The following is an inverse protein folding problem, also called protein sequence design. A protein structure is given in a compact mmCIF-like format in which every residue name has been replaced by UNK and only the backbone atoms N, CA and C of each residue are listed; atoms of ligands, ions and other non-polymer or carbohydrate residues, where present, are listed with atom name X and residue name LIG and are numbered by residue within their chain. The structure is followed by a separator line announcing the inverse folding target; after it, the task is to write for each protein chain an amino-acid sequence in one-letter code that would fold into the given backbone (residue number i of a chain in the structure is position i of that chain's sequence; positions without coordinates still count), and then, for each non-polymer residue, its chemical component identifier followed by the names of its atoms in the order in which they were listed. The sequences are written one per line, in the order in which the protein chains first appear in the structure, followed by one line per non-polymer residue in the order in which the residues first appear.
data_IF_738352584989
#
_entry.id   IF_738352584989
#
_cell.length_a   1.000
_cell.length_b   1.000
_cell.length_c   1.000
_cell.angle_alpha   90.00
_cell.angle_beta   90.00
_cell.angle_gamma   90.00
#
_symmetry.space_group_name_H-M   'P 1'
#
loop_
_entity.id
_entity.type
_entity.pdbx_description
1 polymer ?
#
# COMPACT_ATOMS: atom_id res chain seq x y z
N UNK A 1 33.57 -1.15 -42.36
CA UNK A 1 34.63 -1.35 -40.77
C UNK A 1 33.48 -1.01 -39.99
N UNK A 2 32.38 -1.80 -39.15
CA UNK A 2 31.19 -1.79 -38.77
C UNK A 2 31.84 -1.39 -37.18
N UNK A 3 31.43 -0.38 -36.71
CA UNK A 3 31.55 0.07 -35.12
C UNK A 3 30.55 -0.66 -34.11
N UNK A 4 31.16 -1.07 -32.93
CA UNK A 4 30.62 -1.70 -32.19
C UNK A 4 30.33 -0.96 -30.96
N UNK A 5 29.03 -1.16 -31.34
CA UNK A 5 27.47 -0.20 -30.34
C UNK A 5 27.74 -0.88 -28.90
N UNK A 6 28.50 0.07 -28.13
CA UNK A 6 28.21 -0.53 -26.30
C UNK A 6 27.08 -0.71 -26.08
N UNK A 7 26.53 -1.86 -25.77
CA UNK A 7 25.54 -2.23 -24.83
C UNK A 7 25.57 -1.43 -23.40
N UNK A 8 24.52 -0.28 -23.25
CA UNK A 8 24.82 0.40 -21.59
C UNK A 8 24.54 -0.68 -20.46
N UNK A 9 24.65 -1.23 -19.71
CA UNK A 9 24.25 -2.39 -18.53
C UNK A 9 22.67 -1.67 -17.98
N UNK A 10 22.42 -2.57 -17.82
CA UNK A 10 20.84 -2.26 -18.07
C UNK A 10 20.73 -0.89 -16.82
N UNK A 11 19.48 -0.09 -16.59
CA UNK A 11 19.62 0.69 -15.63
C UNK A 11 19.17 0.14 -14.48
N UNK A 12 19.79 -0.40 -13.72
CA UNK A 12 19.07 -0.54 -12.46
C UNK A 12 17.79 0.01 -11.58
N UNK A 13 16.30 -0.44 -11.31
CA UNK A 13 15.70 -0.34 -11.07
C UNK A 13 15.60 0.91 -9.48
N UNK A 14 15.95 2.69 -9.50
CA UNK A 14 16.01 2.79 -8.46
C UNK A 14 15.19 2.91 -7.54
N UNK A 15 15.14 2.95 -6.43
CA UNK A 15 14.22 2.86 -5.59
C UNK A 15 13.02 4.27 -5.52
N UNK A 16 12.50 4.47 -5.87
CA UNK A 16 11.59 5.23 -6.36
C UNK A 16 10.41 5.74 -4.96
N UNK A 17 11.47 6.42 -4.40
CA UNK A 17 10.10 6.83 -3.10
C UNK A 17 10.36 8.02 -3.29
N UNK A 18 9.44 9.03 -3.73
CA UNK A 18 9.44 9.96 -4.06
C UNK A 18 8.55 10.94 -3.35
N UNK A 19 8.57 11.81 -3.19
CA UNK A 19 7.43 12.82 -2.01
C UNK A 19 6.61 13.44 -3.24
N UNK A 20 5.57 13.54 -2.98
CA UNK A 20 4.40 14.53 -3.60
C UNK A 20 4.68 16.13 -3.50
N UNK A 21 4.84 16.62 -4.45
CA UNK A 21 4.39 18.40 -3.80
C UNK A 21 3.33 18.88 -4.25
N UNK A 22 2.41 18.36 -2.99
CA UNK A 22 0.83 18.81 -2.50
C UNK A 22 0.55 19.43 -1.72
N UNK A 23 1.93 20.14 -1.04
CA UNK A 23 1.48 20.46 0.30
C UNK A 23 1.68 19.86 1.67
N UNK A 24 1.94 18.47 1.58
CA UNK A 24 1.77 17.86 2.94
C UNK A 24 3.28 17.84 3.66
N UNK A 25 4.14 18.31 3.08
CA UNK A 25 5.65 18.48 2.95
C UNK A 25 5.85 17.34 3.80
N UNK A 26 6.47 16.18 2.39
CA UNK A 26 6.61 14.57 3.39
C UNK A 26 8.44 15.20 2.50
N UNK A 27 9.47 14.56 3.41
CA UNK A 27 10.25 14.57 3.18
C UNK A 27 11.14 13.74 3.34
N UNK A 28 12.27 12.43 1.95
CA UNK A 28 12.52 11.47 2.84
C UNK A 28 14.15 12.10 2.22
N UNK A 29 14.74 11.62 3.47
CA UNK A 29 16.19 11.61 3.78
C UNK A 29 17.29 10.40 3.71
N UNK A 30 17.80 9.89 2.18
CA UNK A 30 18.74 8.81 2.45
C UNK A 30 20.09 8.98 3.52
N UNK A 31 20.16 7.28 3.93
CA UNK A 31 21.07 7.35 4.73
C UNK A 31 21.54 5.97 4.20
N UNK A 32 22.40 5.92 3.21
CA UNK A 32 23.04 4.65 2.50
C UNK A 32 21.25 3.87 1.78
N UNK A 33 20.82 2.79 2.02
CA UNK A 33 19.67 2.00 1.43
C UNK A 33 18.58 2.19 2.85
N UNK A 34 18.51 3.12 3.22
CA UNK A 34 17.63 3.34 4.54
C UNK A 34 16.81 4.54 4.12
N UNK A 35 15.85 4.55 3.58
CA UNK A 35 15.10 5.70 3.61
C UNK A 35 13.72 7.00 4.70
N UNK A 36 14.59 7.41 5.16
CA UNK A 36 14.02 8.03 6.60
C UNK A 36 13.11 9.17 6.25
N UNK A 37 11.79 8.40 6.34
CA UNK A 37 10.18 9.14 6.04
C UNK A 37 10.23 10.60 7.21
N UNK A 38 9.96 11.55 7.16
CA UNK A 38 10.26 12.56 7.69
C UNK A 38 8.82 13.92 7.28
N UNK A 39 8.80 15.09 8.22
CA UNK A 39 7.61 15.78 7.93
C UNK A 39 6.57 15.38 7.79
N UNK A 40 5.79 15.53 6.64
CA UNK A 40 4.48 15.51 7.23
C UNK A 40 3.41 16.65 7.17
N UNK A 41 2.24 16.28 7.21
CA UNK A 41 1.48 17.24 8.10
C UNK A 41 0.89 16.43 9.27
N UNK A 42 0.26 16.99 10.45
CA UNK A 42 -0.15 16.29 11.66
C UNK A 42 -2.16 16.91 11.55
N UNK A 43 -2.75 15.98 12.01
CA UNK A 43 -3.77 16.21 12.64
C UNK A 43 -4.20 17.75 13.31
N UNK A 44 -5.30 17.82 14.05
CA UNK A 44 -6.16 19.00 14.85
C UNK A 44 -5.27 18.76 16.23
N UNK A 45 -5.69 17.52 16.26
CA UNK A 45 -5.42 16.50 17.84
C UNK A 45 -3.60 16.43 17.98
N UNK A 46 -3.29 16.23 16.61
CA UNK A 46 -1.64 15.57 16.74
C UNK A 46 -1.78 14.05 16.82
N UNK A 47 -2.74 13.64 16.66
CA UNK A 47 -2.52 12.13 16.52
C UNK A 47 -2.37 11.45 15.47
N UNK A 48 -2.64 11.98 14.47
CA UNK A 48 -2.17 11.22 13.07
C UNK A 48 -0.90 12.02 12.29
N UNK A 49 -0.12 11.60 12.14
CA UNK A 49 1.19 11.86 11.01
C UNK A 49 0.85 11.98 9.27
N UNK A 50 0.21 12.74 8.37
CA UNK A 50 -0.20 12.00 7.08
C UNK A 50 1.49 12.52 6.32
N UNK A 51 1.61 11.53 4.99
CA UNK A 51 2.62 11.66 4.29
C UNK A 51 2.06 11.14 2.79
N UNK A 52 2.70 11.89 2.08
CA UNK A 52 2.21 11.89 0.66
C UNK A 52 3.41 11.72 -0.33
N UNK A 53 3.27 10.43 -1.55
CA UNK A 53 4.07 9.99 -2.49
C UNK A 53 3.94 10.22 -3.66
N UNK A 54 4.76 10.88 -4.61
CA UNK A 54 4.51 10.42 -5.82
C UNK A 54 4.60 9.13 -6.27
N UNK A 55 5.86 8.55 -5.62
CA UNK A 55 5.92 7.22 -5.83
C UNK A 55 6.70 6.36 -4.30
N UNK A 56 5.78 5.45 -4.33
CA UNK A 56 6.39 4.59 -3.07
C UNK A 56 6.71 3.26 -3.67
N UNK A 57 8.14 3.27 -3.87
CA UNK A 57 8.81 1.53 -3.91
C UNK A 57 9.89 1.30 -3.15
N UNK A 58 10.25 -0.14 -3.21
CA UNK A 58 11.57 -0.69 -2.96
C UNK A 58 12.10 -1.42 -3.00
N UNK A 59 13.59 -1.61 -3.85
CA UNK A 59 14.34 -2.71 -3.97
C UNK A 59 14.42 -3.46 -3.33
N UNK A 60 15.58 -4.84 -3.07
CA UNK A 60 16.24 -5.68 -2.33
C UNK A 60 17.04 -5.14 -1.41
N UNK A 61 17.11 -5.42 -0.44
CA UNK A 61 17.87 -4.52 0.70
C UNK A 61 17.78 -2.75 1.17
N UNK A 62 17.00 -2.53 0.24
CA UNK A 62 16.17 -0.65 0.77
C UNK A 62 15.33 -1.17 2.01
N UNK A 63 15.50 0.34 2.77
CA UNK A 63 14.63 0.14 4.27
C UNK A 63 13.85 1.60 3.78
N UNK A 64 12.34 1.50 3.53
CA UNK A 64 11.62 2.74 4.10
C UNK A 64 11.34 3.27 5.93
N UNK A 65 11.64 3.71 6.06
CA UNK A 65 12.03 4.49 7.74
C UNK A 65 10.76 5.31 8.00
N UNK A 66 9.61 5.19 8.56
CA UNK A 66 8.90 6.24 8.88
C UNK A 66 9.25 6.36 10.23
N UNK A 67 9.40 8.17 10.40
CA UNK A 67 10.12 8.52 12.05
C UNK A 67 8.97 9.26 12.23
N UNK A 68 8.32 8.33 13.60
CA UNK A 68 7.41 8.52 14.27
C UNK A 68 7.93 9.05 15.80
N UNK A 69 6.89 9.72 17.03
CA UNK A 69 7.30 9.91 17.81
C UNK A 69 6.30 9.58 18.78
N UNK A 70 6.49 9.37 20.09
CA UNK A 70 5.28 8.80 21.56
C UNK A 70 4.29 9.09 21.32
N UNK A 71 3.47 10.81 21.00
CA UNK A 71 2.77 11.18 20.72
C UNK A 71 1.54 10.89 19.29
N UNK A 72 1.96 10.08 18.75
CA UNK A 72 1.46 9.80 17.03
C UNK A 72 1.07 8.46 17.08
N UNK A 73 -0.44 8.30 17.18
CA UNK A 73 -0.93 6.62 17.32
C UNK A 73 -1.09 6.30 15.24
N UNK A 74 -1.04 6.99 14.98
CA UNK A 74 -1.45 6.71 13.07
C UNK A 74 -0.06 7.37 12.91
N UNK A 75 0.49 6.65 11.52
CA UNK A 75 1.04 7.46 10.07
C UNK A 75 0.33 6.97 9.16
N UNK A 76 0.12 7.99 8.40
CA UNK A 76 -0.78 7.41 6.78
C UNK A 76 0.09 7.86 6.10
N UNK A 77 0.84 7.12 5.26
CA UNK A 77 1.16 7.29 3.43
C UNK A 77 -0.05 6.97 2.42
N UNK A 78 0.08 8.07 1.77
CA UNK A 78 -0.85 7.89 0.41
C UNK A 78 0.33 8.12 -0.88
N UNK A 79 -0.10 7.06 -2.27
CA UNK A 79 0.74 7.37 -3.11
C UNK A 79 -0.40 8.46 -4.01
N UNK A 80 -0.25 9.32 -4.69
CA UNK A 80 -0.65 10.17 -5.01
C UNK A 80 -0.99 10.00 -6.73
N UNK A 81 0.58 9.55 -7.10
CA UNK A 81 1.49 9.26 -8.23
C UNK A 81 0.02 7.45 -9.12
N UNK A 82 0.13 7.60 -10.70
CA UNK A 82 -0.42 6.79 -11.19
C UNK A 82 -0.05 4.79 -11.24
N UNK A 83 1.20 5.08 -10.34
CA UNK A 83 2.04 3.57 -10.80
C UNK A 83 1.50 2.85 -9.44
N UNK A 84 1.60 2.03 -9.47
CA UNK A 84 1.91 0.36 -8.80
C UNK A 84 2.83 0.07 -7.97
N UNK A 85 2.70 0.69 -6.41
CA UNK A 85 3.87 0.50 -5.62
C UNK A 85 4.46 -0.76 -5.74
N UNK A 86 5.77 -0.99 -6.12
CA UNK A 86 6.08 -2.66 -5.85
C UNK A 86 7.52 -2.16 -5.04
N UNK A 87 7.14 -3.01 -3.84
CA UNK A 87 7.61 -3.39 -2.54
C UNK A 87 8.84 -4.79 -2.74
N UNK A 88 9.81 -4.53 -2.47
CA UNK A 88 10.78 -5.53 -2.32
C UNK A 88 11.88 -5.98 -1.40
N UNK A 89 11.49 -4.81 0.25
CA UNK A 89 12.55 -4.84 0.80
C UNK A 89 11.93 -4.29 2.29
N UNK A 90 12.38 -3.43 3.30
CA UNK A 90 11.63 -3.80 4.97
C UNK A 90 11.23 -2.15 4.92
N UNK A 91 9.49 -2.47 5.45
CA UNK A 91 8.91 -1.03 5.90
C UNK A 91 9.58 -0.90 7.21
N UNK A 92 9.51 -0.04 7.88
CA UNK A 92 9.73 0.32 9.63
C UNK A 92 9.36 1.37 9.71
N UNK A 93 8.46 1.47 10.82
CA UNK A 93 8.70 2.76 12.13
C UNK A 93 9.22 2.44 13.28
N UNK A 94 9.87 3.90 13.15
CA UNK A 94 10.84 4.00 14.28
C UNK A 94 10.61 5.17 15.45
N UNK A 95 10.89 5.50 16.21
CA UNK A 95 10.58 6.55 17.58
C UNK A 95 9.32 6.93 17.78
N UNK A 96 8.53 5.89 17.87
CA UNK A 96 7.09 5.80 18.09
C UNK A 96 6.46 4.20 18.64
N UNK A 97 5.13 4.34 18.77
CA UNK A 97 4.47 2.77 18.64
C UNK A 97 2.76 3.13 18.15
N UNK A 98 3.33 3.91 16.77
CA UNK A 98 2.20 4.08 15.55
C UNK A 98 1.48 2.65 15.05
N UNK A 99 0.67 2.78 14.61
CA UNK A 99 0.23 2.18 13.20
C UNK A 99 0.28 2.81 11.74
N UNK A 100 0.66 2.16 11.10
CA UNK A 100 1.10 2.11 9.64
C UNK A 100 -0.04 2.23 8.63
N UNK A 101 -0.26 2.97 8.18
CA UNK A 101 -1.46 2.23 6.91
C UNK A 101 -0.49 3.05 5.70
N UNK A 102 -0.60 2.30 4.98
CA UNK A 102 -0.02 2.79 3.21
C UNK A 102 -1.42 2.58 2.25
N UNK A 103 -1.90 3.45 1.38
CA UNK A 103 -3.03 3.53 0.57
C UNK A 103 -2.46 3.91 -1.15
N UNK A 104 -2.20 3.01 -2.24
CA UNK A 104 -2.36 3.11 -3.41
C UNK A 104 -3.63 2.81 -4.00
N UNK A 105 -4.01 3.79 -4.43
CA UNK A 105 -5.02 2.92 -5.61
C UNK A 105 -4.62 2.41 -6.71
N UNK A 106 -3.63 2.80 -7.44
CA UNK A 106 -2.85 2.19 -8.63
C UNK A 106 -2.51 0.52 -8.24
N UNK A 107 -2.85 -0.23 -7.03
CA UNK A 107 -2.23 -1.33 -6.46
C UNK A 107 -0.71 -1.35 -6.06
N UNK A 108 -0.62 -2.44 -4.85
CA UNK A 108 0.03 -2.73 -4.09
C UNK A 108 1.21 -4.15 -4.47
N UNK A 109 2.15 -4.47 -4.81
CA UNK A 109 3.11 -5.71 -4.44
C UNK A 109 4.09 -5.61 -4.07
N UNK A 110 3.80 -6.71 -2.75
CA UNK A 110 5.32 -6.88 -1.92
C UNK A 110 6.07 -8.06 -2.34
N UNK A 111 6.63 -7.77 -2.93
CA UNK A 111 7.42 -8.93 -3.73
C UNK A 111 8.43 -9.94 -2.52
N UNK A 112 9.15 -10.80 -2.82
CA UNK A 112 9.90 -11.64 -1.83
C UNK A 112 10.64 -11.42 -0.60
N UNK A 113 11.29 -10.49 -0.85
CA UNK A 113 11.89 -9.95 -0.04
C UNK A 113 11.82 -8.63 1.01
N UNK A 114 10.04 -8.78 0.55
CA UNK A 114 9.29 -7.51 1.32
C UNK A 114 8.89 -8.66 3.19
N UNK A 115 9.62 -7.46 4.06
CA UNK A 115 9.31 -7.63 5.68
C UNK A 115 8.54 -6.85 6.25
N UNK A 116 8.13 -6.15 7.29
CA UNK A 116 7.67 -5.27 7.91
C UNK A 116 8.27 -5.13 9.65
N UNK A 117 8.78 -4.56 9.95
CA UNK A 117 9.40 -4.09 11.39
C UNK A 117 8.61 -2.69 11.75
N UNK A 118 7.31 -2.77 12.10
CA UNK A 118 6.27 -1.95 12.79
C UNK A 118 5.84 -2.19 13.95
N UNK A 119 5.63 -1.39 15.01
CA UNK A 119 5.90 -1.54 16.35
C UNK A 119 4.32 -1.93 17.03
N UNK A 120 3.15 -1.44 15.96
CA UNK A 120 1.94 -1.60 16.01
C UNK A 120 1.11 -2.13 14.62
N UNK A 121 0.03 -2.17 14.79
CA UNK A 121 -0.77 -2.95 13.65
C UNK A 121 -0.13 -2.02 11.83
N UNK A 122 -0.25 -2.46 11.16
CA UNK A 122 -0.06 -2.35 10.05
C UNK A 122 -1.62 -2.67 8.90
N UNK A 123 -1.70 -1.90 7.76
CA UNK A 123 -2.94 -1.75 6.67
C UNK A 123 -2.26 -1.15 5.94
N UNK A 124 -2.43 -2.02 4.64
CA UNK A 124 -2.04 -1.66 2.86
C UNK A 124 -3.37 -1.71 2.29
N UNK A 125 -3.58 -0.90 1.69
CA UNK A 125 -5.16 -0.71 0.73
C UNK A 125 -4.98 -0.24 -0.41
N UNK A 126 -5.71 -0.56 -1.64
CA UNK A 126 -5.88 0.34 -2.58
C UNK A 126 -7.43 1.14 -2.91
N UNK A 127 -8.18 1.06 -1.46
CA UNK A 127 -9.40 2.23 -1.35
C UNK A 127 -8.14 3.65 -1.66
N UNK A 128 -9.81 4.07 -2.48
CA UNK A 128 -9.42 5.71 -2.88
C UNK A 128 -9.40 6.81 -1.78
N UNK A 129 -9.96 6.68 -0.29
CA UNK A 129 -9.61 7.07 0.95
C UNK A 129 -9.75 5.90 1.99
N UNK A 130 -9.03 7.36 2.99
CA UNK A 130 -9.58 6.35 4.56
C UNK A 130 -10.05 7.27 5.30
N UNK A 131 -11.03 6.96 5.96
CA UNK A 131 -12.05 7.83 6.43
C UNK A 131 -11.70 7.75 8.33
N UNK A 132 -12.07 9.15 8.61
CA UNK A 132 -12.11 9.69 9.73
C UNK A 132 -13.66 10.40 10.33
N UNK A 133 -14.40 9.71 10.89
CA UNK A 133 -15.78 10.34 10.75
C UNK A 133 -16.30 10.54 9.60
N UNK A 134 -16.33 11.87 9.64
CA UNK A 134 -17.70 12.54 8.19
C UNK A 134 -16.25 12.77 7.21
N UNK A 135 -14.80 12.86 7.69
CA UNK A 135 -13.62 13.60 6.95
C UNK A 135 -13.22 12.40 6.00
N UNK A 136 -12.43 12.46 5.04
CA UNK A 136 -11.59 11.80 4.60
C UNK A 136 -9.80 11.87 4.02
N UNK A 137 -9.16 11.06 4.40
CA UNK A 137 -7.84 11.38 3.86
C UNK A 137 -7.81 10.74 2.71
N UNK A 138 -8.00 11.79 1.50
CA UNK A 138 -8.31 11.17 0.18
C UNK A 138 -7.02 10.79 -0.56
N UNK A 139 -6.75 9.82 -1.26
CA UNK A 139 -6.10 9.64 -2.27
C UNK A 139 -5.41 10.67 -3.55
N UNK A 140 -6.92 10.90 -3.83
CA UNK A 140 -7.10 12.34 -4.94
C UNK A 140 -7.40 13.70 -4.39
N UNK A 141 -6.85 14.71 -5.15
CA UNK A 141 -7.15 16.12 -4.34
C UNK A 141 -6.62 16.54 -3.33
N UNK A 142 -6.87 17.10 -2.46
CA UNK A 142 -6.77 18.21 -1.27
C UNK A 142 -6.81 17.79 -0.24
N UNK A 143 -6.35 17.26 0.75
CA UNK A 143 -7.16 16.87 1.88
C UNK A 143 -6.85 18.37 2.94
N UNK A 144 -8.49 18.31 3.89
CA UNK A 144 -8.29 19.24 5.46
C UNK A 144 -7.44 18.59 6.48
N UNK A 145 -6.03 18.22 6.68
CA UNK A 145 -5.42 17.61 7.26
C UNK A 145 -6.18 17.03 9.32
N UNK A 146 -6.15 18.92 9.43
CA UNK A 146 -6.89 19.32 10.60
C UNK A 146 -7.79 18.70 10.78
N UNK A 147 -8.57 18.16 10.16
CA UNK A 147 -10.20 17.64 10.38
C UNK A 147 -9.43 15.90 10.62
N UNK A 148 -8.82 15.24 10.50
CA UNK A 148 -8.48 13.94 10.66
C UNK A 148 -8.05 13.49 11.32
N UNK A 149 -8.92 13.67 12.47
CA UNK A 149 -8.61 13.33 14.07
C UNK A 149 -9.59 12.24 14.52
N UNK A 150 -8.91 11.52 15.64
CA UNK A 150 -9.39 10.39 16.13
C UNK A 150 -8.65 8.96 15.13
N UNK A 151 -9.67 8.02 15.33
CA UNK A 151 -8.72 6.91 14.55
C UNK A 151 -9.45 6.67 13.05
N UNK A 152 -8.95 6.12 12.22
CA UNK A 152 -9.37 5.38 11.58
C UNK A 152 -10.20 4.18 10.92
N UNK A 153 -11.61 4.44 10.32
CA UNK A 153 -12.51 3.80 10.69
C UNK A 153 -13.28 3.21 9.56
N UNK A 154 -13.19 3.84 8.70
CA UNK A 154 -13.24 3.28 7.37
C UNK A 154 -12.66 3.46 5.63
N UNK A 155 -13.04 2.90 4.84
CA UNK A 155 -11.81 3.06 3.64
C UNK A 155 -13.18 2.99 2.25
N UNK A 156 -12.82 3.65 1.43
CA UNK A 156 -13.56 3.72 0.33
C UNK A 156 -13.31 3.65 -0.88
N UNK A 157 -14.04 2.46 -2.00
CA UNK A 157 -13.35 2.10 -3.15
C UNK A 157 -14.73 2.96 -4.02
N UNK A 158 -14.52 4.37 -4.29
CA UNK A 158 -15.19 4.70 -5.27
C UNK A 158 -15.48 4.68 -6.68
N UNK A 159 -13.75 3.85 -6.82
CA UNK A 159 -13.74 3.33 -8.58
C UNK A 159 -14.42 2.27 -8.79
N UNK A 160 -14.55 2.32 -9.96
CA UNK A 160 -15.31 0.75 -10.55
C UNK A 160 -15.00 0.00 -10.69
N UNK A 161 -13.54 -0.12 -11.11
CA UNK A 161 -12.34 -1.25 -10.80
C UNK A 161 -11.17 -0.97 -10.07
N UNK A 162 -11.00 -1.14 -8.49
CA UNK A 162 -10.11 -0.71 -7.69
C UNK A 162 -9.13 -1.79 -7.47
N UNK A 163 -7.69 -0.85 -7.74
CA UNK A 163 -6.33 -1.84 -7.89
C UNK A 163 -6.36 -2.95 -6.93
N UNK A 164 -5.13 -3.90 -7.35
CA UNK A 164 -5.06 -4.95 -6.62
C UNK A 164 -3.87 -5.21 -5.64
N UNK A 165 -3.90 -5.93 -4.59
CA UNK A 165 -2.92 -6.15 -3.81
C UNK A 165 -2.17 -7.72 -3.76
N UNK A 166 -0.82 -8.01 -4.07
CA UNK A 166 -0.07 -9.20 -4.37
C UNK A 166 1.00 -8.90 -3.14
N UNK A 167 0.79 -10.24 -2.52
CA UNK A 167 2.02 -10.79 -1.45
C UNK A 167 2.46 -11.61 -1.83
N UNK A 168 3.82 -11.88 -2.34
CA UNK A 168 5.01 -12.59 -2.27
C UNK A 168 5.69 -12.96 -1.02
N UNK A 169 5.84 -11.80 0.04
CA UNK A 169 6.66 -11.65 1.05
C UNK A 169 6.38 -12.28 2.15
N UNK A 170 7.21 -11.98 3.41
CA UNK A 170 6.30 -12.45 4.71
C UNK A 170 6.16 -11.07 4.95
N UNK A 171 4.67 -10.84 5.52
CA UNK A 171 4.21 -9.63 6.28
C UNK A 171 3.97 -10.48 7.94
N UNK A 172 4.86 -9.75 8.54
CA UNK A 172 4.55 -10.28 10.07
C UNK A 172 4.41 -9.02 10.50
N UNK A 173 3.44 -9.01 11.90
CA UNK A 173 3.25 -7.66 12.93
C UNK A 173 3.84 -8.18 14.48
N UNK A 174 3.94 -7.67 15.01
CA UNK A 174 4.37 -8.06 16.79
C UNK A 174 2.59 -8.70 17.18
N UNK A 175 3.21 -9.46 18.43
CA UNK A 175 1.94 -9.72 19.14
C UNK A 175 1.12 -9.03 19.76
N UNK A 176 -0.16 -9.84 19.66
CA UNK A 176 -1.26 -8.28 19.81
C UNK A 176 -1.45 -7.37 18.98
N UNK A 177 -1.02 -7.20 18.17
CA UNK A 177 -1.14 -6.07 16.76
C UNK A 177 -1.98 -7.08 15.43
N UNK A 178 -2.23 -5.77 14.88
CA UNK A 178 -3.20 -6.25 13.71
C UNK A 178 -2.73 -5.95 12.16
N UNK A 179 -2.87 -6.78 11.19
CA UNK A 179 -2.36 -7.37 9.70
C UNK A 179 -3.50 -6.76 8.83
N UNK A 180 -3.69 -5.86 7.87
CA UNK A 180 -4.73 -5.79 7.32
C UNK A 180 -4.43 -5.57 5.58
N UNK A 181 -5.20 -6.34 4.48
CA UNK A 181 -4.95 -5.96 3.19
C UNK A 181 -6.53 -5.81 2.53
N UNK A 182 -6.53 -4.60 2.15
CA UNK A 182 -7.79 -4.31 1.52
C UNK A 182 -7.72 -4.03 0.15
N UNK A 183 -7.94 -4.75 -0.94
CA UNK A 183 -7.84 -4.23 -2.42
C UNK A 183 -9.22 -4.08 -2.98
N UNK A 184 -8.99 -3.86 -4.46
CA UNK A 184 -10.44 -4.94 -5.43
C UNK A 184 -9.84 -5.95 -5.76
N UNK A 185 -8.88 -6.85 -6.08
CA UNK A 185 -8.55 -8.58 -5.90
C UNK A 185 -6.99 -8.42 -5.08
N UNK A 186 -7.16 -9.52 -4.30
CA UNK A 186 -5.86 -10.13 -3.49
C UNK A 186 -5.61 -11.13 -4.20
N UNK A 187 -4.13 -11.20 -3.99
CA UNK A 187 -3.73 -12.53 -4.55
C UNK A 187 -2.53 -12.76 -3.15
N UNK A 188 -2.45 -13.59 -2.24
CA UNK A 188 -1.18 -13.33 -1.47
C UNK A 188 -0.57 -14.78 -1.23
N UNK A 189 0.53 -15.45 -1.86
CA UNK A 189 1.54 -16.66 -1.77
C UNK A 189 2.42 -16.62 -0.94
N UNK A 190 2.58 -15.50 -0.21
CA UNK A 190 3.37 -15.17 0.82
C UNK A 190 2.83 -15.44 2.00
N UNK A 191 3.98 -15.53 2.76
CA UNK A 191 3.34 -15.55 4.44
C UNK A 191 2.24 -14.27 4.78
N UNK A 192 1.62 -14.70 6.03
CA UNK A 192 0.80 -13.50 6.89
C UNK A 192 0.74 -13.87 8.24
N UNK A 193 1.18 -13.11 9.10
CA UNK A 193 1.55 -13.26 10.62
C UNK A 193 1.39 -12.56 11.34
N UNK A 194 0.15 -12.20 12.62
CA UNK A 194 -0.17 -11.54 13.54
C UNK A 194 -0.19 -12.35 14.76
N UNK A 195 0.66 -12.54 15.45
CA UNK A 195 0.35 -13.43 16.57
C UNK A 195 -0.33 -12.99 17.22
N UNK A 196 -1.15 -13.18 18.15
CA UNK A 196 -2.42 -12.93 19.33
C UNK A 196 -2.54 -11.87 18.96
N UNK A 197 -2.79 -11.51 17.53
CA UNK A 197 -3.88 -10.48 16.71
C UNK A 197 -4.66 -11.15 15.87
N UNK A 198 -4.98 -10.09 15.05
CA UNK A 198 -6.02 -10.53 13.68
C UNK A 198 -5.20 -10.29 12.01
N UNK A 199 -5.87 -11.21 11.52
CA UNK A 199 -5.48 -11.18 10.28
C UNK A 199 -6.81 -10.72 9.30
N UNK A 200 -7.08 -9.41 8.13
CA UNK A 200 -7.94 -9.37 7.32
C UNK A 200 -7.25 -9.13 6.16
N UNK A 201 -8.15 -10.03 5.05
CA UNK A 201 -7.89 -10.38 3.96
C UNK A 201 -8.76 -10.07 3.64
N UNK A 202 -9.29 -8.94 2.92
CA UNK A 202 -10.59 -8.94 2.13
C UNK A 202 -10.74 -8.35 0.52
N UNK A 203 -11.19 -9.25 -0.36
CA UNK A 203 -11.75 -8.22 -2.18
C UNK A 203 -12.71 -7.65 -1.33
N UNK A 204 -12.44 -6.48 -2.20
CA UNK A 204 -14.03 -5.43 -2.24
C UNK A 204 -14.12 -4.29 -3.57
N UNK A 205 -15.44 -4.99 -3.76
CA UNK A 205 -15.68 -4.39 -5.69
C UNK A 205 -15.74 -3.08 -5.14
N UNK A 206 -15.76 -2.17 -6.38
CA UNK A 206 -15.86 -0.55 -6.79
C UNK A 206 -16.83 -0.17 -6.50
N UNK A 207 -17.08 0.81 -6.04
CA UNK A 207 -18.36 1.67 -6.02
C UNK A 207 -19.19 1.06 -4.30
N UNK A 208 -17.97 0.69 -3.37
CA UNK A 208 -18.61 0.68 -2.20
C UNK A 208 -17.42 1.09 -1.01
N UNK A 209 -18.07 1.44 0.36
CA UNK A 209 -17.34 1.52 1.62
C UNK A 209 -16.98 0.31 2.36
N UNK A 210 -16.21 0.07 3.08
CA UNK A 210 -15.30 -0.97 4.15
C UNK A 210 -15.70 -0.11 5.45
N UNK A 211 -16.04 -0.30 6.38
CA UNK A 211 -16.95 -0.04 7.67
C UNK A 211 -15.66 -1.05 8.41
N UNK A 212 -14.58 -0.27 9.15
CA UNK A 212 -14.07 -1.12 10.35
C UNK A 212 -14.83 -1.12 11.60
N UNK A 213 -15.38 -1.97 12.10
CA UNK A 213 -16.41 -2.30 13.69
C UNK A 213 -14.76 -1.70 15.04
N UNK A 214 -15.90 -1.38 15.95
CA UNK A 214 -15.05 -0.67 17.22
C UNK A 214 -15.04 -1.73 17.56
N UNK A 215 -14.23 -2.19 18.89
CA UNK A 215 -14.36 -3.17 19.96
C UNK A 215 -15.54 -3.39 20.97
N UNK A 216 -16.19 -4.62 20.87
CA UNK A 216 -17.43 -4.96 21.48
C UNK A 216 -18.29 -5.32 20.13
N UNK A 217 -18.19 -5.04 19.02
CA UNK A 217 -18.97 -5.58 17.99
C UNK A 217 -18.60 -7.41 17.58
N UNK A 218 -19.42 -7.93 17.13
CA UNK A 218 -19.31 -9.20 16.27
C UNK A 218 -19.27 -9.43 15.17
N UNK A 219 -19.48 -8.29 14.50
CA UNK A 219 -18.88 -7.90 12.70
C UNK A 219 -17.79 -6.98 12.77
N UNK A 220 -16.83 -7.57 12.53
CA UNK A 220 -15.55 -6.78 11.96
C UNK A 220 -15.24 -5.99 11.60
N UNK A 221 -15.47 -5.84 10.21
CA UNK A 221 -15.73 -5.44 8.95
C UNK A 221 -17.81 -5.25 8.40
N UNK A 222 -17.93 -4.21 7.57
CA UNK A 222 -19.27 -4.37 6.95
C UNK A 222 -18.71 -3.32 5.68
N UNK A 223 -19.47 -4.16 4.56
CA UNK A 223 -19.42 -3.85 3.52
C UNK A 223 -20.66 -3.15 2.42
N UNK A 224 -20.93 -1.76 2.33
CA UNK A 224 -21.98 -1.04 2.07
C UNK A 224 -21.85 -0.72 0.78
N UNK A 225 -22.63 -0.29 0.04
CA UNK A 225 -22.96 0.12 -1.47
C UNK A 225 -22.49 2.46 -1.02
N UNK A 226 -21.89 2.55 -1.89
CA UNK A 226 -21.37 3.88 -2.01
C UNK A 226 -22.51 4.76 -1.86
N UNK A 227 -23.48 4.53 -2.22
CA UNK A 227 -25.46 5.00 -1.96
C UNK A 227 -25.73 5.79 -0.84
N UNK A 228 -24.98 4.75 0.11
CA UNK A 228 -25.56 4.94 1.68
C UNK A 228 -24.72 5.71 2.24
N UNK A 229 -23.63 6.62 1.80
CA UNK A 229 -22.77 7.26 2.22
C UNK A 229 -23.25 9.01 2.03
N UNK A 230 -22.67 9.81 3.36
CA UNK A 230 -22.97 11.31 3.54
C UNK A 230 -22.16 11.68 2.52
N UNK A 231 -20.52 11.66 2.64
CA UNK A 231 -19.54 12.49 1.82
C UNK A 231 -18.73 11.31 1.54
N UNK A 232 -17.85 11.32 0.13
CA UNK A 232 -17.20 10.75 -0.30
C UNK A 232 -15.65 11.25 -0.24
N UNK A 233 -14.69 10.49 -0.71
CA UNK A 233 -13.22 11.20 -1.39
C UNK A 233 -13.27 10.94 -2.56
N UNK A 234 -12.80 12.25 -3.34
CA UNK A 234 -12.68 12.15 -4.70
C UNK A 234 -12.48 10.81 -5.54
N UNK A 235 -12.72 10.55 -6.55
CA UNK A 235 -12.45 9.38 -7.49
C UNK A 235 -10.67 9.34 -7.90
N UNK A 236 -10.36 8.10 -7.73
CA UNK A 236 -9.07 8.08 -8.56
C UNK A 236 -8.93 8.24 -10.24
N UNK A 237 -8.47 8.90 -11.07
CA UNK A 237 -8.94 9.28 -12.31
C UNK A 237 -7.22 8.70 -13.17
N UNK A 238 -6.20 8.24 -12.26
CA UNK A 238 -5.24 7.68 -12.79
C UNK A 238 -5.20 6.04 -13.14
N UNK A 239 -4.35 5.76 -14.35
CA UNK A 239 -4.60 4.21 -14.62
C UNK A 239 -4.73 3.58 -13.29
N UNK A 240 -5.32 2.46 -13.17
CA UNK A 240 -5.28 1.20 -12.69
C UNK A 240 -4.58 -0.08 -12.93
N UNK A 241 -3.72 -0.89 -12.99
CA UNK A 241 -3.71 -1.86 -13.71
C UNK A 241 -3.73 -2.79 -13.16
N UNK A 242 -4.26 -4.08 -14.17
CA UNK A 242 -4.74 -5.02 -13.41
C UNK A 242 -3.93 -6.31 -13.17
N UNK A 243 -4.58 -7.20 -12.37
CA UNK A 243 -3.83 -7.84 -11.90
C UNK A 243 -2.59 -9.09 -12.77
N UNK A 244 -2.77 -9.46 -14.07
CA UNK A 244 -1.98 -10.18 -15.07
C UNK A 244 -0.98 -8.98 -14.98
N UNK A 245 -1.03 -7.43 -15.28
CA UNK A 245 -0.27 -6.31 -15.69
C UNK A 245 0.73 -6.19 -14.38
N UNK A 246 -0.03 -6.59 -13.13
CA UNK A 246 1.02 -6.54 -12.04
C UNK A 246 1.82 -7.43 -11.95
N UNK A 247 1.73 -8.83 -12.53
CA UNK A 247 2.41 -9.78 -12.43
C UNK A 247 3.42 -10.05 -13.32
N UNK A 248 3.07 -9.12 -14.20
CA UNK A 248 4.40 -9.46 -15.19
C UNK A 248 4.98 -8.06 -15.69
N UNK A 249 4.77 -6.88 -15.12
CA UNK A 249 5.34 -5.72 -15.42
C UNK A 249 4.58 -4.82 -16.16
N UNK A 250 3.58 -4.63 -16.42
CA UNK A 250 2.98 -4.28 -17.66
C UNK A 250 2.82 -4.70 -18.99
N UNK A 251 3.32 -5.82 -19.34
CA UNK A 251 2.92 -6.84 -20.78
C UNK A 251 2.61 -8.17 -20.06
N UNK A 252 1.05 -8.56 -20.59
CA UNK A 252 0.39 -9.33 -20.53
C UNK A 252 -1.00 -9.45 -20.13
N UNK A 253 -1.69 -10.54 -20.85
CA UNK A 253 -2.88 -10.32 -20.84
C UNK A 253 -3.14 -11.88 -20.11
N UNK A 254 -3.95 -12.37 -18.94
CA UNK A 254 -4.06 -13.47 -18.27
C UNK A 254 -5.92 -13.50 -17.42
N UNK A 255 -6.07 -14.89 -17.55
CA UNK A 255 -7.99 -14.68 -16.98
C UNK A 255 -7.48 -15.54 -16.08
N UNK A 256 -6.66 -15.66 -15.60
CA UNK A 256 -6.00 -16.51 -14.49
C UNK A 256 -5.02 -17.16 -13.51
N UNK A 257 -4.47 -17.24 -12.58
CA UNK A 257 -3.81 -17.73 -11.98
C UNK A 257 -3.67 -18.89 -11.43
N UNK A 258 -2.40 -19.52 -11.41
CA UNK A 258 -2.39 -21.12 -10.64
C UNK A 258 -1.15 -20.94 -9.91
N UNK A 259 -0.93 -21.62 -8.64
CA UNK A 259 0.36 -22.10 -8.09
C UNK A 259 0.48 -23.60 -8.25
N UNK A 260 1.95 -23.27 -9.38
CA UNK A 260 2.71 -24.59 -9.41
C UNK A 260 2.69 -25.43 -8.06
N UNK A 261 3.28 -26.87 -8.37
CA UNK A 261 3.89 -27.87 -7.10
C UNK A 261 4.82 -27.44 -6.43
N UNK A 262 5.90 -26.55 -7.15
CA UNK A 262 7.06 -25.46 -6.27
C UNK A 262 6.26 -24.35 -5.80
N UNK A 263 4.99 -24.44 -5.82
CA UNK A 263 4.90 -22.79 -4.76
C UNK A 263 4.75 -21.48 -5.95
N UNK A 264 5.53 -21.28 -6.98
CA UNK A 264 5.09 -20.89 -8.37
C UNK A 264 3.83 -20.19 -8.43
N UNK A 265 4.00 -18.86 -8.62
CA UNK A 265 2.61 -18.22 -9.35
C UNK A 265 2.74 -18.72 -10.58
N UNK A 266 1.89 -18.61 -11.24
CA UNK A 266 1.88 -18.97 -12.68
C UNK A 266 0.75 -18.55 -13.22
N UNK A 267 0.53 -17.83 -14.97
CA UNK A 267 -0.31 -17.22 -15.07
C UNK A 267 -0.92 -17.96 -16.52
N UNK A 268 -2.24 -18.07 -16.35
CA UNK A 268 -2.96 -18.93 -17.19
C UNK A 268 -3.94 -18.81 -18.52
N UNK A 269 -3.55 -19.00 -19.68
CA UNK A 269 -3.78 -18.44 -20.60
C UNK A 269 -3.30 -16.83 -21.20
N UNK A 270 -2.08 -17.58 -20.98
CA UNK A 270 -1.40 -15.94 -21.19
C UNK A 270 -0.18 -16.27 -22.10
N UNK A 271 0.51 -15.32 -23.29
CA UNK A 271 1.50 -15.30 -23.97
C UNK A 271 2.70 -15.21 -23.05
N UNK A 272 2.84 -14.88 -21.54
CA UNK A 272 3.92 -14.24 -21.06
C UNK A 272 4.22 -14.82 -19.81
N UNK A 273 5.22 -15.89 -19.62
CA UNK A 273 5.06 -16.23 -17.97
C UNK A 273 5.46 -15.61 -16.80
N UNK A 274 5.05 -15.51 -15.78
CA UNK A 274 5.36 -14.53 -14.89
C UNK A 274 6.97 -14.63 -14.15
N UNK A 275 7.48 -13.84 -14.34
CA UNK A 275 9.03 -14.00 -14.03
C UNK A 275 8.94 -14.12 -12.89
N UNK A 276 8.83 -15.17 -12.02
CA UNK A 276 9.51 -15.50 -10.77
C UNK A 276 10.90 -15.00 -10.48
N UNK A 277 11.25 -14.34 -10.08
CA UNK A 277 12.31 -13.60 -9.92
C UNK A 277 12.23 -11.95 -10.54
N UNK A 278 11.87 -11.29 -9.19
CA UNK A 278 13.05 -9.99 -9.98
C UNK A 278 13.78 -10.11 -8.85
N UNK A 279 14.52 -10.98 -9.14
CA UNK A 279 16.63 -10.61 -9.39
C UNK A 279 16.65 -9.23 -10.53
N UNK A 280 16.24 -8.21 -9.59
CA UNK A 280 17.02 -6.62 -10.59
C UNK A 280 18.36 -6.69 -9.97
#
# INVERSE_FOLDING_TARGET
MWELGIVNPSQIATAQINPAPDGTNTQITPNGNVFNINGGRQSGDGANLFHSFQQFGLTQGQTANFISNPNLRNILGRVVGGDASIINGLIQVTGGNSNLFLMNPAGIVFGTNSRLNVPAAFTATTATGIGFNNNWFSAAGDNNYAQLVGNPNSFAFTNTQPGGIVNLGNLAVREGQNLTLLGGTILSTGQLSAPGGNITVAAVPGENLVRISQPGNLLSLEVQPQSAAGSLPQNWVLPVVSLPQLLTGGGGSATGVTVNSQGQVELTDSDTKVKMGISL
#
